data_IF_059424179812
#
_entry.id   IF_059424179812
#
_cell.length_a   1.000
_cell.length_b   1.000
_cell.length_c   1.000
_cell.angle_alpha   90.00
_cell.angle_beta   90.00
_cell.angle_gamma   90.00
#
_symmetry.space_group_name_H-M   'P 1'
#
loop_
_entity.id
_entity.type
_entity.pdbx_description
1 polymer ?
#
# COMPACT_ATOMS: atom_id res chain seq x y z
N UNK A 1 -7.34 -29.12 5.17
CA UNK A 1 -6.36 -28.81 4.92
C UNK A 1 -6.14 -27.71 5.23
N UNK A 2 -5.23 -26.85 5.88
CA UNK A 2 -4.85 -25.45 6.73
C UNK A 2 -4.15 -24.45 5.24
N UNK A 3 -4.56 -23.93 4.88
CA UNK A 3 -3.96 -22.76 4.57
C UNK A 3 -2.67 -22.27 5.28
N UNK A 4 -1.61 -22.12 4.53
CA UNK A 4 -0.42 -22.05 5.06
C UNK A 4 -0.25 -20.44 4.54
N UNK A 5 0.03 -19.54 5.38
CA UNK A 5 0.17 -17.99 5.24
C UNK A 5 1.34 -17.72 4.86
N UNK A 6 1.28 -16.87 4.16
CA UNK A 6 2.63 -16.76 3.37
C UNK A 6 3.35 -15.72 4.60
N UNK A 7 4.87 -15.62 5.18
CA UNK A 7 5.44 -14.93 5.84
C UNK A 7 5.65 -13.60 5.34
N UNK A 8 5.69 -12.64 6.59
CA UNK A 8 5.77 -11.38 6.00
C UNK A 8 7.12 -11.08 4.69
N UNK A 9 8.55 -11.95 4.94
CA UNK A 9 9.32 -11.65 4.21
C UNK A 9 8.78 -12.24 2.68
N UNK A 10 8.08 -13.45 2.42
CA UNK A 10 7.25 -13.22 1.07
C UNK A 10 6.79 -12.76 1.47
N UNK A 11 5.48 -11.78 1.78
CA UNK A 11 4.61 -10.43 1.83
C UNK A 11 5.83 -9.62 0.35
N UNK A 12 6.67 -9.05 1.40
CA UNK A 12 7.35 -8.30 1.12
C UNK A 12 7.92 -8.56 -0.08
N UNK A 13 8.97 -9.76 -0.30
CA UNK A 13 9.03 -9.89 -1.92
C UNK A 13 7.81 -9.68 -2.98
N UNK A 14 6.89 -10.49 -2.38
CA UNK A 14 5.94 -10.02 -3.31
C UNK A 14 5.30 -9.04 -3.68
N UNK A 15 5.32 -8.09 -2.45
CA UNK A 15 4.61 -6.61 -2.88
C UNK A 15 6.08 -5.82 -3.46
N UNK A 16 7.55 -6.13 -3.38
CA UNK A 16 8.36 -5.48 -4.09
C UNK A 16 8.51 -5.85 -5.82
N UNK A 17 8.31 -7.17 -5.96
CA UNK A 17 8.00 -7.80 -6.99
C UNK A 17 6.60 -7.21 -7.90
N UNK A 18 5.54 -7.10 -7.21
CA UNK A 18 4.10 -6.19 -8.05
C UNK A 18 4.41 -4.53 -8.30
N UNK A 19 5.10 -4.03 -7.44
CA UNK A 19 5.65 -2.56 -7.84
C UNK A 19 6.64 -2.87 -8.93
N UNK A 20 7.14 -3.56 -8.66
CA UNK A 20 7.95 -3.39 -10.12
C UNK A 20 7.49 -3.69 -11.77
N UNK A 21 6.86 -4.45 -11.63
CA UNK A 21 6.35 -5.08 -12.61
C UNK A 21 4.53 -4.31 -12.68
N UNK A 22 3.81 -3.56 -12.02
CA UNK A 22 3.08 -2.52 -12.21
C UNK A 22 3.11 -1.22 -11.50
N UNK A 23 3.29 -0.60 -10.78
CA UNK A 23 3.53 0.68 -9.98
C UNK A 23 4.50 1.24 -11.09
N UNK A 24 5.39 0.76 -11.73
CA UNK A 24 6.43 1.15 -11.63
C UNK A 24 6.69 1.17 -13.20
N UNK A 25 5.97 0.67 -14.15
CA UNK A 25 5.79 0.85 -15.74
C UNK A 25 4.87 1.03 -16.14
N UNK A 26 5.26 1.37 -17.53
CA UNK A 26 4.33 2.29 -18.09
C UNK A 26 2.99 1.80 -19.00
N UNK A 27 1.91 2.56 -18.90
CA UNK A 27 0.40 1.93 -18.87
C UNK A 27 -0.32 2.94 -19.87
N UNK A 28 -0.67 1.81 -20.63
CA UNK A 28 -1.52 2.25 -22.19
C UNK A 28 -2.50 3.28 -21.58
N UNK A 29 -3.14 2.74 -20.51
CA UNK A 29 -4.32 3.03 -20.28
C UNK A 29 -4.50 4.38 -19.16
N UNK A 30 -3.04 4.58 -18.75
CA UNK A 30 -2.56 5.90 -17.93
C UNK A 30 -1.84 6.99 -19.04
N UNK A 31 -2.21 6.74 -20.36
CA UNK A 31 -1.83 7.56 -21.47
C UNK A 31 -0.09 7.13 -20.91
N UNK A 32 0.55 6.45 -20.96
CA UNK A 32 1.85 5.98 -21.29
C UNK A 32 2.54 5.99 -19.77
N UNK A 33 1.98 6.54 -19.03
CA UNK A 33 2.56 6.92 -17.25
C UNK A 33 2.44 6.00 -16.55
N UNK A 34 3.64 5.59 -15.66
CA UNK A 34 2.99 3.91 -14.36
C UNK A 34 2.30 4.81 -13.69
N UNK A 35 1.30 3.41 -12.98
CA UNK A 35 0.52 4.00 -12.04
C UNK A 35 0.84 4.92 -10.84
N UNK A 36 1.89 4.96 -10.03
CA UNK A 36 3.06 5.26 -9.38
C UNK A 36 3.62 6.10 -9.86
N UNK A 37 3.93 6.83 -10.42
CA UNK A 37 5.51 7.90 -10.85
C UNK A 37 6.62 8.02 -9.90
N UNK A 38 5.90 7.95 -8.86
CA UNK A 38 7.30 8.07 -7.74
C UNK A 38 8.06 6.82 -7.41
N UNK A 39 7.32 5.83 -7.24
CA UNK A 39 7.61 4.50 -6.92
C UNK A 39 8.84 3.84 -7.18
N UNK A 40 9.35 3.91 -8.53
CA UNK A 40 11.03 3.49 -8.63
C UNK A 40 11.97 4.01 -8.11
N UNK A 41 11.60 5.60 -7.55
CA UNK A 41 12.65 6.44 -7.24
C UNK A 41 12.50 5.79 -5.60
N UNK A 42 11.46 6.47 -5.28
CA UNK A 42 11.47 6.03 -3.68
C UNK A 42 12.25 4.40 -3.38
N UNK A 43 12.01 3.40 -4.38
CA UNK A 43 12.90 2.05 -4.10
C UNK A 43 13.99 2.12 -4.05
N UNK A 44 14.33 3.05 -4.95
CA UNK A 44 15.99 3.54 -5.30
C UNK A 44 16.53 3.99 -4.32
N UNK A 45 15.71 4.86 -3.58
CA UNK A 45 16.12 5.71 -2.49
C UNK A 45 15.94 5.17 -0.89
N UNK A 46 15.74 4.17 -0.98
CA UNK A 46 15.01 3.20 0.51
C UNK A 46 13.95 3.98 1.04
N UNK A 47 13.16 4.49 0.03
CA UNK A 47 12.22 6.02 1.29
C UNK A 47 10.25 4.98 1.28
N UNK A 48 10.81 3.63 0.56
CA UNK A 48 9.76 3.04 0.64
C UNK A 48 9.17 2.01 2.32
N UNK A 49 8.00 2.20 2.64
CA UNK A 49 8.05 1.06 4.20
C UNK A 49 7.04 0.43 3.80
N UNK A 50 7.35 -1.16 4.44
CA UNK A 50 5.92 -1.98 3.94
C UNK A 50 5.33 -2.57 5.16
N UNK A 51 4.36 -2.31 5.46
CA UNK A 51 3.71 -2.68 7.04
C UNK A 51 2.98 -3.82 6.76
N UNK A 52 2.68 -4.42 7.35
CA UNK A 52 1.71 -6.43 7.24
C UNK A 52 0.51 -6.41 8.01
N UNK A 53 -0.31 -6.14 7.90
CA UNK A 53 -1.29 -6.34 8.99
C UNK A 53 -1.29 -7.40 9.83
N UNK A 54 -1.96 -7.84 11.28
CA UNK A 54 -1.87 -8.94 11.75
C UNK A 54 -3.25 -9.22 11.40
N UNK A 55 -2.97 -10.76 12.03
CA UNK A 55 -4.43 -11.36 12.20
C UNK A 55 -5.71 -10.72 13.25
N UNK A 56 -5.08 -10.50 14.01
CA UNK A 56 -5.76 -9.61 15.32
C UNK A 56 -6.35 -8.52 15.51
N UNK A 57 -5.57 -7.59 14.78
CA UNK A 57 -5.95 -6.34 14.82
C UNK A 57 -6.86 -5.50 13.63
N UNK A 58 -7.66 -4.84 14.12
CA UNK A 58 -8.45 -4.01 12.65
C UNK A 58 -7.69 -3.63 11.86
N UNK A 59 -8.31 -3.24 10.30
CA UNK A 59 -7.77 -2.96 9.14
C UNK A 59 -7.27 -0.88 9.93
N UNK A 60 -7.96 -0.34 10.02
CA UNK A 60 -8.59 1.45 10.75
C UNK A 60 -7.22 1.39 11.88
N UNK A 61 -7.46 0.26 12.88
CA UNK A 61 -6.67 0.54 14.08
C UNK A 61 -4.60 0.36 13.46
N UNK A 62 -4.36 -0.49 12.64
CA UNK A 62 -3.22 -0.83 11.76
C UNK A 62 -2.88 0.59 11.17
N UNK A 63 -3.70 0.57 10.04
CA UNK A 63 -3.04 2.00 9.36
C UNK A 63 -2.94 2.99 9.95
N UNK A 64 -3.74 3.71 10.50
CA UNK A 64 -3.56 4.54 11.78
C UNK A 64 -2.41 4.95 12.64
N UNK A 65 -2.00 3.42 13.18
CA UNK A 65 -0.49 3.52 13.82
C UNK A 65 0.13 3.63 13.22
N UNK A 66 0.72 3.01 12.04
CA UNK A 66 1.19 2.83 10.90
C UNK A 66 1.61 4.51 10.67
N UNK A 67 0.53 5.45 10.45
CA UNK A 67 0.44 6.89 9.78
C UNK A 67 0.70 7.79 10.78
N UNK A 68 0.52 7.51 12.05
CA UNK A 68 1.37 7.83 13.56
C UNK A 68 2.97 7.86 13.45
N UNK A 69 3.30 6.75 13.05
CA UNK A 69 4.60 6.60 13.40
C UNK A 69 5.79 6.96 11.84
N UNK A 70 4.89 6.99 11.27
CA UNK A 70 5.36 7.51 9.92
C UNK A 70 6.61 8.73 9.72
N UNK A 71 7.48 8.27 9.27
CA UNK A 71 8.43 10.06 9.46
C UNK A 71 8.21 10.17 8.30
N UNK A 72 7.64 10.65 7.70
CA UNK A 72 7.69 11.65 6.14
C UNK A 72 8.91 11.91 6.03
N UNK A 73 10.14 12.29 6.55
CA UNK A 73 11.24 13.19 6.27
C UNK A 73 12.12 12.03 5.61
N UNK A 74 11.99 11.15 5.98
CA UNK A 74 12.44 9.62 5.65
C UNK A 74 12.23 8.72 4.74
N UNK A 75 10.70 8.64 4.18
CA UNK A 75 10.24 7.62 3.52
C UNK A 75 9.00 8.88 2.61
N UNK A 76 9.18 8.34 1.73
CA UNK A 76 8.49 8.67 1.12
C UNK A 76 6.57 7.90 0.67
N UNK A 77 6.39 6.65 0.64
CA UNK A 77 5.96 5.48 0.20
C UNK A 77 5.54 4.67 1.27
N UNK A 78 4.32 4.45 1.91
CA UNK A 78 3.83 3.40 2.51
C UNK A 78 2.87 2.40 1.75
N UNK A 79 3.35 1.08 1.84
CA UNK A 79 2.34 0.34 1.61
C UNK A 79 2.31 -0.76 2.40
N UNK A 80 0.76 -0.17 2.62
CA UNK A 80 -0.04 -0.98 3.46
C UNK A 80 -0.40 -2.37 3.46
N UNK A 81 -0.14 -3.76 3.46
CA UNK A 81 -0.87 -5.29 3.07
C UNK A 81 -1.39 -5.15 4.14
N UNK A 82 -2.82 -5.66 3.87
CA UNK A 82 -3.66 -6.92 4.61
C UNK A 82 -3.78 -8.36 3.71
N UNK A 83 -3.09 -9.61 4.60
CA UNK A 83 -3.33 -10.25 3.61
C UNK A 83 -4.45 -10.96 4.08
N UNK A 84 -5.20 -10.56 5.07
CA UNK A 84 -6.34 -11.48 5.15
C UNK A 84 -7.52 -10.65 4.65
N UNK A 85 -7.43 -10.06 3.96
CA UNK A 85 -9.12 -9.65 3.10
C UNK A 85 -9.66 -9.15 3.96
N UNK A 86 -9.69 -8.04 4.58
CA UNK A 86 -10.38 -7.78 5.93
C UNK A 86 -11.38 -6.69 5.18
N UNK A 87 -11.42 -6.56 3.69
CA UNK A 87 -12.27 -5.43 2.77
C UNK A 87 -12.59 -6.12 1.50
N UNK A 88 -14.01 -5.77 1.11
CA UNK A 88 -14.34 -5.91 0.03
C UNK A 88 -13.47 -5.34 -0.82
N UNK A 89 -13.48 -4.87 -2.09
CA UNK A 89 -12.94 -4.16 -3.23
C UNK A 89 -13.76 -2.93 -3.00
N UNK A 90 -14.86 -3.42 -2.76
CA UNK A 90 -16.10 -1.51 -2.76
C UNK A 90 -15.48 -1.25 -1.01
N UNK A 91 -15.29 -2.10 -0.41
CA UNK A 91 -15.37 -1.50 0.99
C UNK A 91 -14.16 -0.90 1.07
N UNK A 92 -12.94 -1.14 0.24
CA UNK A 92 -11.46 -0.84 0.32
C UNK A 92 -11.70 0.49 -0.52
N UNK A 93 -12.55 0.47 -1.21
CA UNK A 93 -12.36 1.75 -2.03
C UNK A 93 -13.39 2.99 -1.66
N UNK A 94 -14.20 2.73 -0.57
CA UNK A 94 -14.97 3.71 0.25
C UNK A 94 -14.13 4.56 1.07
N UNK A 95 -12.87 3.23 2.29
CA UNK A 95 -12.46 3.48 3.39
C UNK A 95 -10.93 4.41 2.05
N UNK A 96 -10.42 4.29 1.28
CA UNK A 96 -9.73 4.81 0.25
C UNK A 96 -9.89 6.58 0.75
N UNK A 97 -11.41 7.01 0.08
CA UNK A 97 -11.67 7.93 -0.04
C UNK A 97 -11.91 8.77 1.06
N UNK A 98 -12.53 7.95 1.97
CA UNK A 98 -12.25 8.91 3.61
C UNK A 98 -10.64 9.54 3.37
N UNK A 99 -10.02 8.24 3.81
CA UNK A 99 -8.41 8.40 4.02
C UNK A 99 -8.07 9.96 3.17
N UNK A 100 -8.64 9.70 1.94
CA UNK A 100 -7.98 10.79 1.23
C UNK A 100 -8.56 12.43 1.43
N UNK A 101 -9.59 12.22 1.94
CA UNK A 101 -10.43 13.35 2.34
C UNK A 101 -10.03 14.03 4.33
N UNK A 102 -9.72 13.11 4.71
CA UNK A 102 -9.50 13.37 6.18
C UNK A 102 -8.01 13.77 6.13
N UNK A 103 -7.06 13.68 4.88
CA UNK A 103 -5.66 13.73 4.86
C UNK A 103 -5.37 14.71 3.87
N UNK A 104 -6.30 15.32 3.08
CA UNK A 104 -6.30 15.88 2.17
C UNK A 104 -5.15 17.38 1.76
N UNK A 105 -5.12 17.88 3.59
CA UNK A 105 -4.59 19.00 3.90
C UNK A 105 -3.27 18.64 4.16
N UNK A 106 -2.96 17.74 4.30
CA UNK A 106 -1.19 17.13 5.02
C UNK A 106 -0.16 16.57 3.55
N UNK A 107 -1.05 16.81 2.20
CA UNK A 107 -0.20 16.09 1.40
C UNK A 107 -0.08 14.35 1.28
N UNK A 108 -0.79 14.53 1.81
CA UNK A 108 -1.17 12.94 1.78
C UNK A 108 -1.56 11.99 1.11
N UNK A 109 -1.81 11.43 0.25
CA UNK A 109 -2.48 10.71 -1.20
C UNK A 109 -2.52 9.34 -1.09
N UNK A 110 -3.79 8.74 -0.98
CA UNK A 110 -4.00 7.30 -0.36
C UNK A 110 -4.40 6.51 -2.31
N UNK A 111 -4.04 5.39 -2.35
CA UNK A 111 -4.30 4.64 -3.43
C UNK A 111 -4.93 3.09 -2.98
N UNK A 112 -5.72 2.42 -3.47
CA UNK A 112 -6.33 1.18 -3.19
C UNK A 112 -5.88 0.22 -3.99
N UNK A 113 -5.92 -1.01 -4.06
CA UNK A 113 -5.40 -2.26 -5.22
C UNK A 113 -5.98 -3.23 -4.04
N UNK A 114 -6.65 -4.05 -5.24
CA UNK A 114 -7.34 -5.15 -4.65
C UNK A 114 -7.40 -6.41 -5.32
N UNK A 115 -6.89 -7.76 -5.34
CA UNK A 115 -6.80 -8.48 -6.13
C UNK A 115 -8.18 -8.79 -6.54
N UNK A 116 -9.22 -8.63 -6.29
CA UNK A 116 -10.55 -9.16 -6.95
C UNK A 116 -11.62 -8.19 -8.17
#
# INVERSE_FOLDING_TARGET
>A
MEKIQPTRQQIIEDVRLWSKNYLEVSNVHLGGLPACPFARKAWTDNKVWIAVKTKHSTYKKELNDCLKNLDFTKKEILIFCDPYYSYSPDELHLATEDYNEWYNRKDIYFMSFHPS
#
